data_IF_612387865944
#
_entry.id   IF_612387865944
#
_cell.length_a   1.000
_cell.length_b   1.000
_cell.length_c   1.000
_cell.angle_alpha   90.00
_cell.angle_beta   90.00
_cell.angle_gamma   90.00
#
_symmetry.space_group_name_H-M   'P 1'
#
loop_
_entity.id
_entity.type
_entity.pdbx_description
1 polymer ?
#
# COMPACT_ATOMS: atom_id res chain seq x y z
N UNK A 1 -5.27 10.69 7.39
CA UNK A 1 -4.33 9.90 6.66
C UNK A 1 -3.16 8.89 7.10
N UNK A 2 -2.90 8.20 7.54
CA UNK A 2 -2.05 6.62 7.92
C UNK A 2 -1.59 6.41 6.87
N UNK A 3 -1.33 6.80 5.46
CA UNK A 3 -1.16 6.30 4.07
C UNK A 3 -1.38 4.95 3.79
N UNK A 4 -0.88 4.10 2.60
CA UNK A 4 -1.22 2.99 2.22
C UNK A 4 -1.34 2.05 3.40
N UNK A 5 -0.06 1.80 3.88
CA UNK A 5 0.50 1.07 4.96
C UNK A 5 -0.49 1.31 6.14
N UNK A 6 -0.78 1.83 7.10
CA UNK A 6 -1.30 2.27 7.64
C UNK A 6 -2.60 1.72 7.72
N UNK A 7 -3.44 2.05 6.72
CA UNK A 7 -4.99 1.86 6.36
C UNK A 7 -4.73 0.22 5.99
N UNK A 8 -3.74 -0.58 5.13
CA UNK A 8 -3.53 -1.69 5.08
C UNK A 8 -3.62 -2.50 6.34
N UNK A 9 -2.55 -2.19 6.93
CA UNK A 9 -2.44 -2.79 8.88
C UNK A 9 -3.54 -3.07 9.51
N UNK A 10 -4.49 -1.46 9.52
CA UNK A 10 -5.63 -1.83 10.12
C UNK A 10 -6.96 -2.85 9.46
N UNK A 11 -6.74 -3.04 8.27
CA UNK A 11 -7.62 -4.13 7.98
C UNK A 11 -7.08 -4.91 7.79
N UNK A 12 -5.69 -5.49 8.00
CA UNK A 12 -5.35 -7.13 7.82
C UNK A 12 -5.59 -7.11 9.82
N UNK A 13 -4.91 -6.16 10.49
CA UNK A 13 -4.91 -7.01 11.47
C UNK A 13 -6.99 -6.88 12.24
N UNK A 14 -7.79 -6.49 11.73
CA UNK A 14 -9.65 -6.93 11.72
C UNK A 14 -9.79 -7.51 11.11
N UNK A 15 -9.49 -8.12 9.89
CA UNK A 15 -9.05 -9.67 9.24
C UNK A 15 -8.58 -10.19 9.79
N UNK A 16 -8.05 -10.43 10.51
CA UNK A 16 -7.02 -11.60 10.76
C UNK A 16 -5.85 -12.36 9.76
N UNK A 17 -5.33 -11.45 8.61
CA UNK A 17 -4.68 -11.93 7.56
C UNK A 17 -3.51 -11.13 7.65
N UNK A 18 -2.90 -11.62 6.63
CA UNK A 18 -1.23 -10.73 6.43
C UNK A 18 -1.18 -10.35 4.60
N UNK A 19 -1.32 -9.16 4.86
CA UNK A 19 -1.12 -9.15 3.17
C UNK A 19 0.32 -8.51 3.37
N UNK A 20 0.55 -8.97 1.58
CA UNK A 20 1.81 -9.20 1.05
C UNK A 20 1.48 -7.78 -0.12
N UNK A 21 2.56 -6.80 -0.52
CA UNK A 21 2.47 -6.05 -1.63
C UNK A 21 3.78 -5.75 -2.33
N UNK A 22 3.54 -5.61 -3.56
CA UNK A 22 4.44 -5.41 -4.35
C UNK A 22 4.64 -3.88 -4.55
N UNK A 23 5.96 -3.60 -4.16
CA UNK A 23 5.92 -1.95 -4.03
C UNK A 23 6.03 -1.48 -5.62
N UNK A 24 6.41 -1.94 -6.04
CA UNK A 24 7.01 -1.29 -7.93
C UNK A 24 5.05 -1.55 -8.72
N UNK A 25 4.24 -1.72 -8.00
CA UNK A 25 3.42 -2.31 -8.61
C UNK A 25 1.94 -1.18 -8.07
N UNK A 26 2.66 -0.54 -6.95
CA UNK A 26 1.83 0.41 -6.54
C UNK A 26 2.01 1.17 -7.34
N UNK A 27 0.88 2.32 -7.82
CA UNK A 27 0.85 3.54 -8.71
C UNK A 27 1.48 4.68 -8.26
N UNK A 28 1.79 5.42 -8.33
CA UNK A 28 2.12 7.04 -7.80
C UNK A 28 2.29 7.90 -8.64
N UNK A 29 1.99 9.28 -8.61
CA UNK A 29 2.13 10.26 -9.17
C UNK A 29 3.23 10.47 -9.72
N UNK A 30 3.25 11.23 -10.92
CA UNK A 30 4.46 11.43 -11.58
C UNK A 30 5.41 12.44 -11.00
N UNK A 31 6.87 12.51 -11.07
CA UNK A 31 7.50 13.27 -10.13
C UNK A 31 7.86 13.10 -8.71
N UNK A 32 6.86 12.17 -8.35
CA UNK A 32 6.62 11.94 -6.51
C UNK A 32 8.15 11.35 -6.09
N UNK A 33 8.58 10.53 -6.86
CA UNK A 33 9.86 9.87 -6.62
C UNK A 33 11.41 10.39 -6.44
N UNK A 34 11.31 11.63 -7.53
CA UNK A 34 12.18 12.85 -7.78
C UNK A 34 12.01 13.49 -6.45
N UNK A 35 11.16 13.78 -6.43
CA UNK A 35 10.93 14.98 -5.02
C UNK A 35 11.11 14.27 -3.70
N UNK A 36 10.93 12.90 -3.24
CA UNK A 36 11.30 11.84 -2.37
C UNK A 36 12.73 12.32 -2.13
N UNK A 37 13.78 11.81 -3.55
CA UNK A 37 14.98 11.75 -3.42
C UNK A 37 15.40 13.09 -3.18
N UNK A 38 15.09 14.44 -3.43
CA UNK A 38 15.59 15.48 -3.05
C UNK A 38 14.98 15.95 -1.17
N UNK A 39 14.43 14.86 -0.76
CA UNK A 39 14.18 14.98 0.46
C UNK A 39 12.59 15.62 0.72
N UNK A 40 12.11 15.74 -0.03
CA UNK A 40 10.59 16.49 0.54
C UNK A 40 10.02 15.39 0.41
N UNK A 41 10.28 15.03 2.51
CA UNK A 41 9.33 13.94 3.12
C UNK A 41 8.13 14.76 3.84
N UNK A 42 6.68 14.64 3.87
CA UNK A 42 6.13 15.16 4.20
C UNK A 42 6.44 14.10 6.42
N UNK A 43 6.21 15.14 7.47
CA UNK A 43 6.22 14.90 8.34
C UNK A 43 5.30 13.73 9.04
N UNK A 44 4.00 13.61 8.45
CA UNK A 44 3.02 12.30 8.42
C UNK A 44 3.46 11.00 7.65
N UNK A 45 4.23 11.27 6.65
CA UNK A 45 4.52 10.01 6.32
C UNK A 45 5.73 9.02 7.70
N UNK A 46 6.56 10.18 8.38
CA UNK A 46 7.41 9.86 8.93
C UNK A 46 6.80 9.29 10.90
N UNK A 47 5.72 9.50 10.76
CA UNK A 47 4.80 9.45 11.90
C UNK A 47 4.53 8.26 11.86
N UNK A 48 3.87 8.15 10.42
CA UNK A 48 3.12 6.16 9.42
C UNK A 48 3.77 5.67 9.53
N UNK A 49 5.38 6.08 9.24
CA UNK A 49 6.27 4.65 8.95
C UNK A 49 6.63 4.09 11.04
N UNK A 50 6.33 4.99 11.92
CA UNK A 50 6.63 4.75 13.08
C UNK A 50 5.64 3.61 14.13
N UNK A 51 3.97 4.23 13.30
CA UNK A 51 2.79 3.69 13.59
C UNK A 51 2.45 2.14 12.93
N UNK A 52 3.28 1.97 12.24
CA UNK A 52 3.05 0.43 11.17
C UNK A 52 4.37 -0.63 11.90
N UNK A 53 5.97 0.22 12.82
CA UNK A 53 6.61 -0.20 12.84
C UNK A 53 6.95 -1.87 12.99
N UNK A 54 5.86 -2.25 14.07
CA UNK A 54 5.82 -3.69 14.56
C UNK A 54 4.99 -4.42 13.72
N UNK A 55 4.41 -4.46 13.03
CA UNK A 55 3.15 -5.26 12.02
C UNK A 55 3.96 -5.27 10.64
N UNK A 56 5.28 -3.87 10.06
CA UNK A 56 5.54 -4.19 8.73
C UNK A 56 6.64 -4.87 8.46
N UNK A 57 6.89 -5.80 7.76
CA UNK A 57 7.90 -6.26 7.33
C UNK A 57 8.05 -6.06 5.72
N UNK A 58 9.52 -5.21 5.55
CA UNK A 58 9.51 -5.05 3.98
C UNK A 58 11.12 -4.68 3.38
N UNK A 59 10.84 -5.60 2.36
CA UNK A 59 11.89 -5.36 1.59
C UNK A 59 12.26 -4.50 0.70
N UNK A 60 11.67 -3.60 0.64
CA UNK A 60 11.46 -2.45 -0.19
C UNK A 60 12.61 -1.19 0.60
N UNK A 61 13.03 -0.22 -0.41
CA UNK A 61 13.64 0.84 -0.09
C UNK A 61 13.38 1.78 1.11
N UNK A 62 14.28 2.25 2.28
CA UNK A 62 13.54 3.16 3.10
C UNK A 62 12.28 4.43 2.52
N UNK A 63 12.79 4.71 1.18
CA UNK A 63 12.52 5.64 0.66
C UNK A 63 11.03 5.45 -0.02
N UNK A 64 11.12 4.26 -0.94
CA UNK A 64 9.95 3.75 -0.87
C UNK A 64 8.92 3.10 0.29
N UNK A 65 9.69 2.78 1.14
CA UNK A 65 8.52 2.71 2.61
C UNK A 65 7.52 3.70 3.09
N UNK A 66 8.39 4.96 2.67
CA UNK A 66 8.19 5.90 3.15
C UNK A 66 7.09 6.59 2.21
N UNK A 67 7.39 6.61 0.59
CA UNK A 67 6.25 6.79 0.08
C UNK A 67 4.74 5.80 0.34
N UNK A 68 4.85 5.02 0.90
CA UNK A 68 3.73 4.11 1.15
C UNK A 68 3.49 4.71 2.63
N UNK A 69 3.82 5.32 2.96
CA UNK A 69 3.69 5.91 4.53
C UNK A 69 2.84 7.22 4.31
N UNK A 70 2.92 8.07 3.00
CA UNK A 70 2.47 9.23 2.81
C UNK A 70 1.14 9.34 3.22
N UNK A 71 0.77 10.12 3.77
CA UNK A 71 -0.86 10.93 4.05
C UNK A 71 -1.73 11.81 3.39
N UNK A 72 -2.34 10.94 2.42
CA UNK A 72 -3.27 11.50 1.73
C UNK A 72 -4.68 11.59 2.23
N UNK A 73 -5.17 13.05 1.69
CA UNK A 73 -6.08 14.04 1.80
C UNK A 73 -7.29 12.90 1.10
N UNK A 74 -6.93 12.72 -0.22
CA UNK A 74 -8.05 12.19 -1.00
C UNK A 74 -7.53 11.17 -1.88
N UNK A 75 -6.59 10.01 -0.81
CA UNK A 75 -5.66 8.29 -1.62
C UNK A 75 -7.06 7.50 -2.69
N UNK A 76 -6.61 6.37 -3.19
CA UNK A 76 -7.45 5.59 -3.67
C UNK A 76 -8.19 4.77 -2.53
N UNK A 77 -8.48 4.06 -3.11
CA UNK A 77 -9.09 3.01 -2.13
C UNK A 77 -8.22 1.75 -2.43
N UNK A 78 -8.39 0.42 -1.14
CA UNK A 78 -7.46 -0.08 -1.08
C UNK A 78 -8.86 -1.49 -1.51
N UNK A 79 -9.35 -2.43 -2.04
CA UNK A 79 -10.32 -3.14 -2.09
C UNK A 79 -9.44 -4.53 -2.10
N UNK A 80 -9.80 -5.69 -1.65
CA UNK A 80 -9.57 -7.19 -1.43
C UNK A 80 -10.60 -7.84 -1.80
N UNK A 81 -10.75 -8.71 -2.49
CA UNK A 81 -11.85 -10.04 -3.18
C UNK A 81 -10.93 -10.65 -3.57
N UNK A 82 -11.96 -11.86 -3.66
CA UNK A 82 -11.70 -13.27 -4.69
C UNK A 82 -10.63 -13.23 -5.60
N UNK A 83 -9.74 -14.12 -5.90
CA UNK A 83 -8.68 -14.15 -6.93
C UNK A 83 -9.12 -13.90 -8.29
N UNK A 84 -10.29 -14.81 -8.30
CA UNK A 84 -11.15 -15.16 -9.72
C UNK A 84 -12.31 -13.98 -10.16
N UNK A 85 -12.33 -12.94 -9.12
CA UNK A 85 -12.90 -11.94 -9.44
C UNK A 85 -11.85 -10.93 -10.09
N UNK A 86 -10.95 -11.02 -9.74
CA UNK A 86 -9.93 -9.56 -9.68
C UNK A 86 -9.77 -9.55 -10.90
N UNK A 87 -9.48 -9.97 -12.13
CA UNK A 87 -9.45 -10.09 -13.63
C UNK A 87 -10.26 -8.93 -14.13
N UNK A 88 -11.80 -9.37 -13.59
CA UNK A 88 -13.31 -8.48 -14.16
C UNK A 88 -12.88 -7.35 -14.01
N UNK A 89 -13.07 -7.36 -12.34
CA UNK A 89 -12.95 -5.43 -11.54
C UNK A 89 -11.88 -5.06 -12.37
N UNK A 90 -10.43 -5.32 -12.24
CA UNK A 90 -9.48 -5.16 -12.49
C UNK A 90 -9.75 -4.18 -13.87
N UNK A 91 -10.23 -5.05 -14.90
CA UNK A 91 -10.72 -4.42 -16.61
C UNK A 91 -11.64 -3.68 -16.74
N UNK A 92 -12.58 -3.65 -15.63
CA UNK A 92 -13.61 -2.65 -15.55
C UNK A 92 -13.07 -1.34 -14.68
N UNK A 93 -12.57 -1.21 -14.33
CA UNK A 93 -11.60 0.05 -13.50
C UNK A 93 -10.72 0.67 -14.53
N UNK A 94 -10.02 -0.02 -15.18
CA UNK A 94 -9.09 0.78 -16.13
C UNK A 94 -9.76 1.17 -17.58
N UNK A 95 -10.35 0.54 -18.06
CA UNK A 95 -11.68 0.83 -18.51
C UNK A 95 -12.47 2.60 -18.40
N UNK A 96 -12.37 2.59 -16.98
CA UNK A 96 -12.62 4.03 -17.14
C UNK A 96 -11.82 4.84 -16.43
N UNK A 97 -11.71 6.23 -16.99
CA UNK A 97 -10.57 7.54 -17.38
C UNK A 97 -10.13 8.11 -15.62
N UNK A 98 -11.29 7.64 -15.11
CA UNK A 98 -11.00 7.95 -13.49
C UNK A 98 -10.31 7.06 -12.61
N UNK A 99 -10.58 6.14 -12.86
CA UNK A 99 -9.92 4.70 -12.37
C UNK A 99 -8.49 4.09 -13.19
N UNK A 100 -8.52 4.42 -14.47
CA UNK A 100 -7.66 3.97 -15.28
C UNK A 100 -6.09 3.33 -14.85
N UNK A 101 -5.47 4.07 -13.92
CA UNK A 101 -4.18 3.75 -13.36
C UNK A 101 -4.86 2.74 -11.62
N UNK A 102 -5.92 1.74 -11.78
CA UNK A 102 -5.86 1.12 -10.87
C UNK A 102 -5.26 -0.30 -11.21
N UNK A 103 -4.51 -0.88 -10.14
CA UNK A 103 -3.54 -1.92 -10.27
C UNK A 103 -3.53 -3.43 -9.17
N UNK A 104 -3.36 -4.41 -10.04
CA UNK A 104 -3.25 -5.03 -8.59
C UNK A 104 -1.85 -5.16 -8.01
N UNK A 105 -2.39 -4.96 -6.94
CA UNK A 105 -0.74 -4.40 -5.96
C UNK A 105 0.12 -5.28 -4.84
N UNK A 106 -1.08 -6.26 -4.75
CA UNK A 106 -0.93 -7.68 -3.57
C UNK A 106 -1.58 -8.47 -3.70
N UNK A 107 -1.66 -9.55 -2.79
CA UNK A 107 -2.59 -10.99 -2.32
C UNK A 107 -2.48 -10.61 -1.10
N UNK A 108 -3.41 -10.80 -0.25
CA UNK A 108 -3.74 -11.45 1.00
C UNK A 108 -3.57 -13.05 1.51
N UNK A 109 -3.36 -13.43 2.58
CA UNK A 109 -2.66 -14.48 2.87
C UNK A 109 -3.35 -14.78 4.68
N UNK A 110 -3.37 -16.80 4.68
CA UNK A 110 -3.40 -16.50 6.26
C UNK A 110 -2.77 -16.02 7.15
N UNK A 111 -2.87 -15.13 8.61
CA UNK A 111 -2.19 -14.54 9.46
C UNK A 111 -0.94 -15.24 9.97
N UNK A 112 0.41 -14.79 9.65
CA UNK A 112 1.45 -15.36 9.53
C UNK A 112 1.84 -15.53 11.49
N UNK A 113 2.61 -16.62 11.73
CA UNK A 113 2.85 -17.30 13.17
C UNK A 113 3.57 -16.28 13.99
N UNK A 114 4.74 -15.21 13.12
CA UNK A 114 5.44 -14.36 13.59
C UNK A 114 4.71 -13.02 13.88
N UNK A 115 3.33 -12.79 14.15
CA UNK A 115 2.79 -11.52 14.13
C UNK A 115 2.77 -10.19 12.96
N UNK A 116 3.50 -10.34 11.69
CA UNK A 116 3.68 -9.83 11.10
C UNK A 116 2.43 -9.80 9.94
N UNK A 117 1.65 -8.62 10.11
CA UNK A 117 0.06 -8.07 9.17
C UNK A 117 0.46 -7.94 7.42
N UNK A 118 1.95 -6.99 7.32
CA UNK A 118 2.54 -6.44 6.14
C UNK A 118 3.77 -6.73 5.80
N UNK A 119 3.54 -7.54 4.27
CA UNK A 119 4.89 -7.57 3.93
C UNK A 119 5.18 -6.35 2.65
N UNK A 120 6.27 -6.08 2.32
CA UNK A 120 6.71 -5.77 1.24
C UNK A 120 7.46 -5.69 0.67
N UNK A 121 7.43 -6.03 -0.69
CA UNK A 121 8.61 -6.33 -1.77
C UNK A 121 9.62 -5.32 -2.60
#
# INVERSE_FOLDING_TARGET
>A
GFGLVGHAMQMALASGVELHFESSAIPSLPGVRDLLHEGCIPGGALRNRRYVEEHLHTYASPEETLLLCDAQTSGGLLIALPEEETPDLLRRLQDNPNTAQSALIGVASPASPNGSVLTIW
#
